data_IF_831900711181
#
_entry.id   IF_831900711181
#
_cell.length_a   1.000
_cell.length_b   1.000
_cell.length_c   1.000
_cell.angle_alpha   90.00
_cell.angle_beta   90.00
_cell.angle_gamma   90.00
#
_symmetry.space_group_name_H-M   'P 1'
#
loop_
_entity.id
_entity.type
_entity.pdbx_description
1 polymer ?
#
# COMPACT_ATOMS: atom_id res chain seq x y z
N UNK A 1 40.07 24.43 29.30
CA UNK A 1 39.91 23.79 28.09
C UNK A 1 38.34 22.59 28.35
N UNK A 2 37.52 23.38 27.67
CA UNK A 2 36.29 22.71 28.27
C UNK A 2 36.14 22.28 26.75
N UNK A 3 36.63 20.91 25.93
CA UNK A 3 36.25 20.86 24.18
C UNK A 3 34.49 20.68 24.61
N UNK A 4 33.69 21.52 23.49
CA UNK A 4 32.09 21.42 23.59
C UNK A 4 32.00 20.10 22.22
N UNK A 5 31.41 19.01 22.43
CA UNK A 5 31.00 18.25 21.58
C UNK A 5 29.99 18.65 20.97
N UNK A 6 29.73 18.13 19.76
CA UNK A 6 28.61 18.60 18.74
C UNK A 6 27.59 18.21 19.56
N UNK A 7 26.59 18.82 19.83
CA UNK A 7 25.10 18.09 19.96
C UNK A 7 24.52 17.32 18.88
N UNK A 8 24.14 16.25 18.56
CA UNK A 8 23.53 15.38 17.94
C UNK A 8 22.29 16.03 17.79
N UNK A 9 21.84 16.65 16.55
CA UNK A 9 20.46 17.60 16.50
C UNK A 9 19.51 16.53 15.84
N UNK A 10 18.28 16.49 16.72
CA UNK A 10 17.38 15.41 16.45
C UNK A 10 17.10 14.90 15.19
N UNK A 11 16.94 13.44 14.94
CA UNK A 11 17.08 13.09 13.83
C UNK A 11 15.59 12.84 13.54
N UNK A 12 14.58 13.34 14.43
CA UNK A 12 13.13 12.67 14.29
C UNK A 12 12.64 13.38 13.01
N UNK A 13 12.57 15.12 12.78
CA UNK A 13 11.85 15.91 11.44
C UNK A 13 12.47 15.76 10.42
N UNK A 14 13.58 14.72 10.10
CA UNK A 14 14.16 14.32 8.84
C UNK A 14 13.20 13.24 7.94
N UNK A 15 12.89 12.84 8.96
CA UNK A 15 11.79 11.10 8.55
C UNK A 15 10.40 11.71 7.83
N UNK A 16 9.92 12.61 8.16
CA UNK A 16 8.36 12.65 7.94
C UNK A 16 8.35 12.85 6.66
N UNK A 17 9.54 13.39 5.86
CA UNK A 17 8.96 13.18 4.62
C UNK A 17 9.51 12.65 3.31
N UNK A 18 10.11 11.83 3.97
CA UNK A 18 10.64 10.45 3.76
C UNK A 18 10.04 9.33 3.74
N UNK A 19 9.17 9.25 4.30
CA UNK A 19 8.49 8.13 4.55
C UNK A 19 7.67 7.79 3.11
N UNK A 20 7.50 6.52 2.51
CA UNK A 20 6.79 5.72 1.69
C UNK A 20 5.01 5.77 2.23
N UNK A 21 4.22 6.28 1.63
CA UNK A 21 2.81 6.32 1.87
C UNK A 21 2.36 5.01 1.30
N UNK A 22 1.21 4.49 2.17
CA UNK A 22 0.61 3.17 1.73
C UNK A 22 -1.08 2.77 2.09
N UNK A 23 -1.34 3.04 0.93
CA UNK A 23 -3.26 2.23 1.28
C UNK A 23 -3.06 1.33 1.66
N UNK A 24 -3.83 0.43 2.33
CA UNK A 24 -3.94 -0.93 2.38
C UNK A 24 -5.32 -1.13 1.39
N UNK A 25 -5.92 -2.06 0.93
CA UNK A 25 -6.88 -2.83 0.50
C UNK A 25 -7.12 -4.16 0.84
N UNK A 26 -8.55 -4.51 0.99
CA UNK A 26 -8.43 -5.48 1.74
C UNK A 26 -10.12 -5.77 2.45
N UNK A 27 -10.80 -6.50 2.04
CA UNK A 27 -12.28 -6.95 2.94
C UNK A 27 -12.37 -7.72 4.11
N UNK A 28 -10.89 -7.90 4.68
CA UNK A 28 -10.62 -8.60 5.84
C UNK A 28 -10.20 -7.36 7.07
N UNK A 29 -10.81 -7.13 7.75
CA UNK A 29 -10.41 -6.13 8.64
C UNK A 29 -9.04 -6.30 9.63
N UNK A 30 -9.19 -7.59 10.04
CA UNK A 30 -8.44 -8.36 10.74
C UNK A 30 -6.54 -8.61 10.06
N UNK A 31 -7.11 -8.59 8.92
CA UNK A 31 -5.73 -8.64 7.87
C UNK A 31 -5.15 -7.20 8.01
N UNK A 32 -6.33 -6.33 7.59
CA UNK A 32 -5.90 -4.66 7.47
C UNK A 32 -5.27 -4.63 8.65
N UNK A 33 -5.60 -4.91 9.91
CA UNK A 33 -5.52 -4.49 10.79
C UNK A 33 -3.48 -4.95 11.19
N UNK A 34 -3.15 -6.60 10.68
CA UNK A 34 -2.04 -7.20 10.89
C UNK A 34 -0.74 -6.44 10.08
N UNK A 35 -1.81 -6.07 9.06
CA UNK A 35 -0.39 -5.68 7.82
C UNK A 35 -0.12 -4.00 8.41
N UNK A 36 -1.37 -3.29 8.79
CA UNK A 36 -0.83 -2.16 9.54
C UNK A 36 -0.08 -1.93 10.84
N UNK A 37 -0.26 -2.98 11.70
CA UNK A 37 0.74 -3.15 12.87
C UNK A 37 2.31 -3.28 12.75
N UNK A 38 2.28 -4.61 11.70
CA UNK A 38 3.37 -4.76 11.01
C UNK A 38 4.43 -4.01 10.11
N UNK A 39 3.77 -3.26 9.46
CA UNK A 39 3.77 -1.69 9.11
C UNK A 39 4.38 -0.26 9.77
N UNK A 40 3.77 -0.32 10.98
CA UNK A 40 4.07 0.51 11.99
C UNK A 40 5.44 0.26 12.67
N UNK A 41 5.96 -0.98 12.45
CA UNK A 41 7.29 -1.32 12.99
C UNK A 41 8.64 -0.56 12.65
N UNK A 42 8.40 -0.14 11.57
CA UNK A 42 8.95 0.67 10.70
C UNK A 42 9.00 2.10 10.40
N UNK A 43 9.90 3.15 10.96
CA UNK A 43 9.26 4.99 10.73
C UNK A 43 9.64 5.19 8.99
N UNK A 44 10.05 4.24 8.51
CA UNK A 44 9.90 4.23 6.89
C UNK A 44 8.65 4.31 6.15
N UNK A 45 7.91 3.82 6.67
CA UNK A 45 6.36 3.57 6.07
C UNK A 45 5.32 4.19 6.64
N UNK A 46 4.37 4.69 6.12
CA UNK A 46 3.08 5.56 6.75
C UNK A 46 1.69 5.13 5.78
N UNK A 47 0.50 3.95 7.07
CA UNK A 47 -0.56 3.54 6.16
C UNK A 47 -1.28 5.12 6.43
N UNK A 48 -1.87 6.05 5.27
CA UNK A 48 -2.84 6.69 4.94
C UNK A 48 -4.04 6.54 4.40
N UNK A 49 -4.34 5.52 4.38
CA UNK A 49 -5.40 5.00 4.47
C UNK A 49 -5.82 3.19 4.70
N UNK A 50 -6.89 3.37 4.90
CA UNK A 50 -7.75 1.73 4.46
C UNK A 50 -8.97 1.45 3.92
N UNK A 51 -9.00 0.63 2.95
CA UNK A 51 -10.41 0.24 2.21
C UNK A 51 -10.78 -1.21 2.21
N UNK A 52 -11.93 -1.42 2.03
CA UNK A 52 -12.96 -2.65 2.44
C UNK A 52 -12.97 -3.19 0.73
N UNK A 53 -13.02 -2.09 -0.03
CA UNK A 53 -13.07 -3.18 -1.13
C UNK A 53 -12.56 -2.42 -2.32
N UNK A 54 -12.46 -2.79 -3.90
CA UNK A 54 -12.09 -2.14 -5.32
C UNK A 54 -12.66 -0.63 -5.22
N UNK A 55 -13.85 -0.31 -5.26
CA UNK A 55 -14.43 0.83 -5.31
C UNK A 55 -13.62 1.86 -4.10
N UNK A 56 -13.34 1.76 -2.83
CA UNK A 56 -12.93 2.51 -1.92
C UNK A 56 -11.67 2.71 -2.34
N UNK A 57 -10.97 1.71 -2.61
CA UNK A 57 -9.24 1.88 -3.43
C UNK A 57 -8.98 3.23 -4.42
N UNK A 58 -10.35 3.00 -4.99
CA UNK A 58 -10.19 3.98 -6.63
C UNK A 58 -10.53 5.22 -6.05
N UNK A 59 -11.66 5.47 -5.31
CA UNK A 59 -11.95 6.73 -4.64
C UNK A 59 -10.61 7.46 -3.52
N UNK A 60 -9.98 5.98 -2.89
CA UNK A 60 -9.13 6.61 -2.04
C UNK A 60 -7.98 7.29 -2.65
N UNK A 61 -7.92 6.27 -3.74
CA UNK A 61 -6.01 6.54 -4.93
C UNK A 61 -6.19 8.18 -4.72
N UNK A 62 -7.42 8.18 -5.35
CA UNK A 62 -8.02 9.59 -5.79
C UNK A 62 -7.17 10.87 -4.86
N UNK A 63 -7.96 10.47 -3.72
CA UNK A 63 -7.59 11.49 -2.67
C UNK A 63 -6.57 11.84 -2.07
N UNK A 64 -5.87 10.62 -1.66
CA UNK A 64 -5.02 10.47 -0.91
C UNK A 64 -4.03 10.37 -1.92
N UNK A 65 -3.43 9.95 -2.80
CA UNK A 65 -2.01 9.94 -3.94
C UNK A 65 -0.97 9.06 -3.05
N UNK A 66 -1.68 7.65 -2.54
CA UNK A 66 -0.70 7.19 -2.00
C UNK A 66 0.80 6.94 -2.44
N UNK A 67 1.73 6.57 -2.63
CA UNK A 67 3.19 6.05 -2.79
C UNK A 67 3.04 4.50 -3.50
N UNK A 68 2.56 3.66 -3.00
CA UNK A 68 2.04 2.52 -3.12
C UNK A 68 0.29 1.92 -2.28
N UNK A 69 -0.09 0.96 -3.58
CA UNK A 69 -1.41 0.39 -2.58
C UNK A 69 -1.19 -1.00 -3.07
N UNK A 70 -1.34 -1.59 -1.61
CA UNK A 70 -1.57 -3.03 -1.28
C UNK A 70 -2.85 -3.61 -1.28
N UNK A 71 -3.63 -4.19 -1.95
CA UNK A 71 -4.61 -4.56 -2.69
C UNK A 71 -4.73 -6.00 -2.73
N UNK A 72 -5.53 -6.73 -1.89
CA UNK A 72 -6.45 -8.06 -1.86
C UNK A 72 -7.19 -8.23 -3.38
N UNK A 73 -6.73 -9.81 -3.48
CA UNK A 73 -6.96 -9.65 -5.32
C UNK A 73 -8.85 -10.04 -5.07
N UNK A 74 -9.50 -10.50 -4.13
CA UNK A 74 -10.82 -11.04 -4.31
C UNK A 74 -11.52 -10.40 -3.19
N UNK A 75 -12.27 -8.97 -3.49
CA UNK A 75 -13.18 -8.07 -2.84
C UNK A 75 -14.48 -8.37 -3.10
N UNK A 76 -15.64 -7.66 -2.19
CA UNK A 76 -17.09 -7.35 -2.91
C UNK A 76 -16.47 -6.23 -4.17
N UNK A 77 -17.88 -5.90 -4.64
CA UNK A 77 -18.48 -4.60 -5.41
C UNK A 77 -17.27 -4.64 -6.75
N UNK A 78 -16.26 -4.19 -6.66
CA UNK A 78 -15.09 -4.56 -7.51
C UNK A 78 -14.00 -5.25 -6.81
N UNK A 79 -13.54 -6.15 -7.89
CA UNK A 79 -12.37 -6.89 -7.24
C UNK A 79 -10.95 -6.27 -7.19
N UNK A 80 -10.16 -6.83 -6.97
CA UNK A 80 -8.83 -6.06 -6.76
C UNK A 80 -7.80 -5.71 -7.97
N UNK A 81 -8.34 -6.86 -9.09
CA UNK A 81 -7.87 -6.42 -11.18
C UNK A 81 -8.57 -5.69 -11.38
N UNK A 82 -9.58 -5.23 -11.27
CA UNK A 82 -10.85 -4.40 -11.80
C UNK A 82 -10.11 -2.95 -11.27
N UNK A 83 -10.00 -2.90 -10.05
CA UNK A 83 -9.88 -1.76 -8.94
C UNK A 83 -8.07 -1.20 -9.39
N UNK A 84 -7.55 -2.32 -9.89
CA UNK A 84 -5.78 -2.16 -10.25
C UNK A 84 -5.90 -1.89 -11.68
N UNK A 85 -6.66 -1.83 -12.83
CA UNK A 85 -7.03 -1.16 -13.94
C UNK A 85 -7.71 0.12 -13.80
N UNK A 86 -8.72 0.43 -12.95
CA UNK A 86 -8.95 1.44 -12.85
C UNK A 86 -8.29 2.12 -12.32
N UNK A 87 -7.58 2.37 -11.48
CA UNK A 87 -6.17 3.13 -10.67
C UNK A 87 -5.43 3.60 -11.86
N UNK A 88 -4.99 2.33 -12.55
CA UNK A 88 -4.04 2.70 -13.68
C UNK A 88 -4.32 3.50 -14.80
N UNK A 89 -5.55 3.64 -15.40
CA UNK A 89 -6.16 4.56 -16.07
C UNK A 89 -6.36 6.05 -15.41
N UNK A 90 -6.21 5.98 -13.55
CA UNK A 90 -6.35 7.88 -13.37
C UNK A 90 -4.80 7.89 -13.55
N UNK A 91 -4.22 7.13 -12.78
CA UNK A 91 -2.63 7.53 -12.96
C UNK A 91 -1.95 6.12 -13.53
N UNK A 92 -1.01 6.62 -14.57
CA UNK A 92 0.13 5.34 -15.10
C UNK A 92 1.13 5.24 -14.50
N UNK A 93 1.37 6.17 -13.33
CA UNK A 93 2.46 5.38 -12.81
C UNK A 93 2.03 4.91 -11.02
N UNK A 94 1.10 4.53 -10.75
CA UNK A 94 0.23 4.24 -9.92
C UNK A 94 1.05 2.76 -9.51
N UNK A 95 1.52 2.44 -8.22
CA UNK A 95 2.38 1.39 -7.86
C UNK A 95 1.23 0.03 -6.90
N UNK A 96 0.91 -0.71 -7.84
CA UNK A 96 0.30 -1.38 -7.06
C UNK A 96 0.57 -3.12 -6.78
N UNK A 97 0.67 -3.47 -5.42
CA UNK A 97 1.27 -4.69 -4.97
C UNK A 97 0.09 -5.01 -5.17
N UNK A 98 -0.46 -6.89 -4.86
CA UNK A 98 -1.27 -7.33 -5.14
C UNK A 98 -0.63 -8.53 -3.55
N UNK A 99 -1.53 -8.57 -2.66
CA UNK A 99 -1.80 -9.17 -1.52
C UNK A 99 -2.75 -9.81 -1.37
N UNK A 100 -2.46 -11.20 -1.55
CA UNK A 100 -3.55 -12.61 -1.77
C UNK A 100 -3.14 -14.05 -0.96
N UNK A 101 -4.04 -14.69 -0.52
CA UNK A 101 -4.09 -16.25 -0.23
C UNK A 101 -4.20 -17.12 -1.39
N UNK A 102 -4.82 -16.15 -2.92
CA UNK A 102 -4.74 -16.95 -4.12
C UNK A 102 -3.54 -17.35 -5.00
N UNK A 103 -3.30 -18.06 -5.40
CA UNK A 103 -1.98 -18.26 -5.78
C UNK A 103 -2.14 -18.99 -7.29
N UNK A 104 -3.66 -18.98 -8.15
CA UNK A 104 -3.53 -19.39 -9.26
C UNK A 104 -3.07 -18.69 -10.10
N UNK A 105 -2.25 -19.28 -11.25
CA UNK A 105 -1.62 -18.66 -12.46
C UNK A 105 -2.55 -17.50 -13.62
N UNK A 106 -3.69 -18.09 -14.07
CA UNK A 106 -4.53 -16.63 -14.28
C UNK A 106 -4.67 -15.90 -13.42
N UNK A 107 -5.33 -15.66 -12.01
CA UNK A 107 -5.28 -14.45 -11.31
C UNK A 107 -3.88 -13.45 -11.53
N UNK A 108 -2.59 -14.13 -10.96
CA UNK A 108 -1.31 -13.24 -10.99
C UNK A 108 -1.35 -12.99 -12.56
N UNK A 109 -1.53 -13.63 -13.33
CA UNK A 109 -1.69 -13.35 -14.63
C UNK A 109 -2.23 -12.11 -15.19
N UNK A 110 -3.48 -12.15 -14.87
CA UNK A 110 -4.97 -11.14 -14.91
C UNK A 110 -4.12 -9.75 -14.27
N UNK A 111 -3.48 -9.71 -12.78
CA UNK A 111 -3.08 -9.08 -12.19
C UNK A 111 -2.00 -7.77 -12.79
N UNK A 112 -1.04 -8.74 -13.21
CA UNK A 112 -0.04 -8.02 -13.82
C UNK A 112 -0.57 -7.07 -15.50
N UNK A 113 -1.19 -8.14 -16.15
CA UNK A 113 -1.75 -7.14 -17.38
C UNK A 113 -2.62 -6.04 -16.82
N UNK A 114 -3.58 -6.19 -15.56
CA UNK A 114 -4.07 -4.80 -14.82
C UNK A 114 -3.15 -3.75 -14.59
N UNK A 115 -2.20 -3.87 -14.45
CA UNK A 115 -0.90 -3.21 -14.05
C UNK A 115 0.04 -3.34 -12.69
N UNK A 116 -0.69 -4.07 -12.04
CA UNK A 116 0.07 -4.57 -11.31
C UNK A 116 2.01 -4.29 -11.28
N UNK A 117 2.51 -4.02 -10.31
CA UNK A 117 4.10 -3.92 -10.33
C UNK A 117 4.89 -5.14 -9.55
N UNK A 118 3.66 -5.90 -8.69
CA UNK A 118 4.31 -6.99 -7.80
C UNK A 118 2.92 -7.81 -6.79
N UNK A 119 3.44 -8.98 -6.59
CA UNK A 119 2.60 -10.08 -6.18
C UNK A 119 3.17 -9.97 -4.93
N UNK A 120 1.94 -10.37 -3.90
CA UNK A 120 2.67 -11.11 -2.73
C UNK A 120 1.92 -12.15 -1.54
N UNK A 121 2.10 -13.38 -1.29
CA UNK A 121 1.19 -14.19 -0.63
C UNK A 121 1.12 -14.05 0.67
N UNK A 122 -0.25 -14.08 0.82
CA UNK A 122 -0.82 -14.00 2.40
C UNK A 122 -0.47 -15.83 2.97
N UNK A 123 0.29 -16.16 3.48
CA UNK A 123 0.86 -17.58 3.91
C UNK A 123 0.92 -17.52 5.88
#
# INVERSE_FOLDING_TARGET
>A
MKANLPQKKSSAATHAADRITILIVDDHSVVRAGIRALLGTDAGFKVVGEGENGQKAVEMYRQLQPQIVLMDLRMPLLDGVEATRAIRQIDPQARIVMLTTHQGDEEIHAAFEAGAVGYILKN
#
